data_IF_955952192102
#
_entry.id   IF_955952192102
#
_cell.length_a   1.000
_cell.length_b   1.000
_cell.length_c   1.000
_cell.angle_alpha   90.00
_cell.angle_beta   90.00
_cell.angle_gamma   90.00
#
_symmetry.space_group_name_H-M   'P 1'
#
loop_
_entity.id
_entity.type
_entity.pdbx_description
1 polymer ?
#
# COMPACT_ATOMS: atom_id res chain seq x y z
N UNK A 1 -4.18 5.68 11.88
CA UNK A 1 -4.62 5.60 10.14
C UNK A 1 -6.38 4.62 10.32
N UNK A 2 -6.38 4.01 11.48
CA UNK A 2 -8.27 3.75 11.76
C UNK A 2 -8.90 4.82 12.04
N UNK A 3 -8.83 6.38 12.22
CA UNK A 3 -9.25 7.36 12.67
C UNK A 3 -9.32 8.45 11.50
N UNK A 4 -9.07 7.92 10.33
CA UNK A 4 -9.36 8.27 8.89
C UNK A 4 -10.64 8.30 8.31
N UNK A 5 -11.33 9.17 7.85
CA UNK A 5 -12.43 9.10 7.25
C UNK A 5 -12.64 8.29 6.04
N UNK A 6 -14.03 7.40 6.09
CA UNK A 6 -14.04 6.30 5.23
C UNK A 6 -14.32 6.79 3.75
N UNK A 7 -13.56 6.28 2.89
CA UNK A 7 -13.96 6.81 1.01
C UNK A 7 -14.85 5.87 0.83
N UNK A 8 -15.67 6.30 -0.58
CA UNK A 8 -16.88 5.66 -1.39
C UNK A 8 -15.82 4.71 -1.95
N UNK A 9 -16.80 3.53 -2.43
CA UNK A 9 -16.17 2.46 -3.02
C UNK A 9 -15.61 3.14 -4.82
N UNK A 10 -13.98 2.67 -4.75
CA UNK A 10 -13.41 2.83 -6.33
C UNK A 10 -14.77 2.76 -7.61
N UNK A 11 -15.56 3.28 -8.05
CA UNK A 11 -16.26 2.89 -9.35
C UNK A 11 -15.32 2.36 -10.67
N UNK A 12 -14.10 2.91 -10.35
CA UNK A 12 -13.15 2.50 -12.00
C UNK A 12 -12.68 1.17 -11.87
N UNK A 13 -12.88 0.40 -10.79
CA UNK A 13 -12.62 -1.02 -10.87
C UNK A 13 -13.93 -2.02 -10.17
N UNK A 14 -13.68 -3.14 -10.85
CA UNK A 14 -14.47 -4.55 -10.60
C UNK A 14 -13.82 -5.25 -9.73
N UNK A 15 -14.56 -5.76 -9.31
CA UNK A 15 -13.27 -7.47 -8.53
C UNK A 15 -14.30 -8.67 -8.78
N UNK A 16 -14.03 -9.33 -9.38
CA UNK A 16 -14.14 -10.78 -9.87
C UNK A 16 -13.68 -12.15 -9.23
N UNK A 17 -14.54 -12.24 -7.94
CA UNK A 17 -14.56 -13.47 -6.78
C UNK A 17 -14.75 -14.38 -7.21
N UNK A 18 -13.28 -15.30 -7.06
CA UNK A 18 -13.37 -17.19 -7.24
C UNK A 18 -13.93 -17.72 -5.43
N UNK A 19 -15.22 -17.34 -5.32
CA UNK A 19 -15.60 -17.77 -4.20
C UNK A 19 -15.59 -19.01 -3.76
N UNK A 20 -15.51 -19.66 -2.59
CA UNK A 20 -15.99 -21.07 -1.91
C UNK A 20 -17.39 -21.72 -2.89
N UNK A 21 -18.08 -21.24 -2.74
CA UNK A 21 -18.90 -21.43 -3.92
C UNK A 21 -18.67 -21.96 -5.05
N UNK A 22 -18.54 -20.96 -5.86
CA UNK A 22 -17.11 -21.21 -7.47
C UNK A 22 -16.75 -22.21 -6.96
N UNK A 23 -15.66 -22.21 -6.39
CA UNK A 23 -14.32 -23.30 -6.24
C UNK A 23 -15.19 -24.64 -5.90
N UNK A 24 -16.48 -25.21 -5.69
CA UNK A 24 -16.61 -26.15 -5.02
C UNK A 24 -17.74 -26.30 -6.30
N UNK A 25 -18.34 -25.37 -7.24
CA UNK A 25 -18.99 -25.91 -8.16
C UNK A 25 -18.20 -25.98 -9.58
N UNK A 26 -16.80 -25.27 -9.72
CA UNK A 26 -16.00 -25.21 -11.21
C UNK A 26 -15.11 -26.17 -10.70
N UNK A 27 -14.22 -26.73 -9.05
CA UNK A 27 -13.33 -27.33 -9.07
C UNK A 27 -12.24 -26.07 -8.81
N UNK A 28 -11.61 -26.79 -8.07
CA UNK A 28 -10.15 -26.34 -7.65
C UNK A 28 -8.75 -26.75 -7.99
N UNK A 29 -8.05 -26.19 -8.51
CA UNK A 29 -7.64 -25.06 -8.94
C UNK A 29 -8.63 -24.93 -10.29
N UNK A 30 -9.34 -23.56 -10.74
CA UNK A 30 -10.24 -23.60 -11.37
C UNK A 30 -9.24 -23.61 -12.86
N UNK A 31 -10.27 -24.31 -13.62
CA UNK A 31 -9.32 -24.72 -15.02
C UNK A 31 -9.19 -23.50 -15.71
N UNK A 32 -8.31 -23.71 -16.59
CA UNK A 32 -7.79 -22.65 -17.72
C UNK A 32 -9.26 -22.19 -18.98
N UNK A 33 -9.77 -23.44 -19.60
CA UNK A 33 -10.63 -23.21 -20.05
C UNK A 33 -12.10 -22.57 -19.35
N UNK A 34 -12.16 -22.69 -17.94
CA UNK A 34 -13.47 -21.85 -17.25
C UNK A 34 -12.73 -20.49 -17.31
N UNK A 35 -11.51 -19.86 -16.68
CA UNK A 35 -10.91 -18.87 -16.64
C UNK A 35 -11.19 -18.10 -18.43
N UNK A 36 -10.38 -19.02 -19.00
CA UNK A 36 -10.61 -18.51 -20.88
C UNK A 36 -11.66 -18.02 -21.16
N UNK A 37 -12.91 -18.87 -21.01
CA UNK A 37 -14.50 -18.31 -20.89
C UNK A 37 -14.80 -17.38 -19.64
N UNK A 38 -14.92 -17.33 -18.39
CA UNK A 38 -14.78 -15.86 -18.13
C UNK A 38 -14.10 -14.68 -18.69
N UNK A 39 -13.06 -15.14 -19.12
CA UNK A 39 -12.37 -13.82 -19.77
C UNK A 39 -13.03 -12.99 -20.68
N UNK A 40 -13.40 -14.06 -22.09
CA UNK A 40 -14.28 -14.23 -23.36
C UNK A 40 -15.65 -12.99 -23.07
N UNK A 41 -16.65 -13.40 -21.50
CA UNK A 41 -17.99 -12.64 -21.27
C UNK A 41 -17.53 -11.43 -20.99
N UNK A 42 -16.09 -11.17 -20.09
CA UNK A 42 -15.75 -9.52 -19.87
C UNK A 42 -14.78 -9.18 -21.03
N UNK A 43 -14.33 -9.26 -21.73
CA UNK A 43 -14.04 -8.82 -23.06
C UNK A 43 -15.26 -8.31 -24.38
N UNK A 44 -16.58 -9.05 -23.58
CA UNK A 44 -17.05 -8.60 -24.88
C UNK A 44 -17.72 -7.02 -24.31
N UNK A 45 -17.54 -6.55 -23.00
CA UNK A 45 -17.98 -5.43 -22.26
C UNK A 45 -16.90 -4.29 -22.95
N UNK A 46 -16.07 -5.08 -23.33
CA UNK A 46 -14.67 -3.59 -23.26
C UNK A 46 -14.13 -3.30 -21.98
N UNK A 47 -13.57 -3.68 -21.33
CA UNK A 47 -13.11 -3.27 -19.92
C UNK A 47 -11.55 -2.81 -20.50
N UNK A 48 -10.78 -1.77 -19.90
CA UNK A 48 -9.73 -1.32 -20.15
C UNK A 48 -8.58 -2.28 -19.94
N UNK A 49 -8.58 -3.00 -18.79
CA UNK A 49 -7.71 -3.96 -18.80
C UNK A 49 -8.05 -4.75 -17.49
N UNK A 50 -7.76 -6.37 -17.93
CA UNK A 50 -8.16 -7.65 -17.04
C UNK A 50 -7.13 -7.41 -16.32
N UNK A 51 -6.94 -7.80 -14.70
CA UNK A 51 -5.99 -8.03 -13.73
C UNK A 51 -6.25 -9.66 -13.76
N UNK A 52 -5.56 -10.61 -13.77
CA UNK A 52 -5.58 -12.20 -13.08
C UNK A 52 -4.79 -12.41 -11.80
N UNK A 53 -5.36 -12.43 -10.89
CA UNK A 53 -4.70 -12.87 -9.17
C UNK A 53 -5.05 -13.87 -9.13
N UNK A 54 -4.64 -14.74 -10.07
CA UNK A 54 -5.22 -16.59 -9.93
C UNK A 54 -3.35 -17.00 -10.93
N UNK A 55 -2.58 -17.71 -9.96
CA UNK A 55 -1.37 -17.98 -10.27
C UNK A 55 -1.68 -18.75 -11.72
N UNK A 56 -0.91 -18.83 -12.40
CA UNK A 56 -0.99 -19.72 -13.74
C UNK A 56 -0.09 -20.09 -14.15
N UNK A 57 0.59 -21.06 -14.74
CA UNK A 57 1.67 -21.71 -15.61
C UNK A 57 1.69 -21.83 -16.67
N UNK A 58 0.60 -21.00 -17.38
CA UNK A 58 -0.33 -21.20 -19.19
C UNK A 58 -0.81 -20.01 -19.18
N UNK A 59 -0.44 -19.72 -20.38
CA UNK A 59 -1.60 -18.00 -20.74
C UNK A 59 -2.84 -18.94 -20.95
N UNK A 60 -3.71 -18.22 -20.60
CA UNK A 60 -4.59 -18.05 -20.93
C UNK A 60 -5.63 -17.87 -21.74
N UNK A 61 -5.08 -16.40 -22.39
CA UNK A 61 -5.15 -16.20 -23.96
C UNK A 61 -4.06 -14.96 -24.42
N UNK A 62 -3.73 -15.29 -25.72
CA UNK A 62 -2.06 -14.14 -26.22
C UNK A 62 -3.23 -12.89 -26.22
N UNK A 63 -2.99 -12.13 -25.50
CA UNK A 63 -4.24 -10.53 -25.37
C UNK A 63 -3.11 -9.47 -24.93
N UNK A 64 -2.92 -8.38 -25.48
CA UNK A 64 -2.71 -7.08 -24.78
C UNK A 64 -3.11 -6.50 -23.87
N UNK A 65 -3.99 -6.55 -23.03
CA UNK A 65 -5.16 -6.33 -22.17
C UNK A 65 -4.94 -7.14 -20.72
N UNK A 66 -4.44 -8.35 -20.72
CA UNK A 66 -4.64 -9.19 -20.03
C UNK A 66 -2.86 -9.28 -18.85
N UNK A 67 -3.27 -8.76 -17.77
CA UNK A 67 -2.06 -8.83 -16.77
C UNK A 67 -1.91 -10.01 -16.04
N UNK A 68 -1.25 -10.80 -15.88
CA UNK A 68 -0.82 -11.43 -15.20
C UNK A 68 -0.19 -11.73 -13.49
N UNK A 69 -0.18 -12.31 -12.73
CA UNK A 69 0.80 -13.04 -12.05
C UNK A 69 1.26 -13.59 -11.88
N UNK A 70 2.94 -13.19 -11.28
CA UNK A 70 3.37 -13.94 -10.27
C UNK A 70 4.24 -13.81 -8.86
N UNK A 71 4.49 -14.28 -8.02
CA UNK A 71 5.73 -14.32 -6.98
C UNK A 71 7.13 -14.72 -6.99
N UNK A 72 7.96 -13.72 -6.63
CA UNK A 72 9.45 -14.29 -6.45
C UNK A 72 9.65 -14.72 -4.86
N UNK A 73 10.62 -15.08 -5.36
CA UNK A 73 11.23 -16.08 -4.29
C UNK A 73 11.50 -14.76 -3.80
N UNK A 74 11.39 -15.23 -2.12
CA UNK A 74 11.79 -14.12 -0.67
C UNK A 74 12.20 -14.55 -0.27
N UNK A 75 13.95 -14.30 -0.44
CA UNK A 75 14.97 -14.88 0.66
C UNK A 75 15.08 -16.31 0.03
N UNK A 76 16.07 -16.85 1.41
CA UNK A 76 16.60 -18.39 1.70
C UNK A 76 15.22 -19.29 1.96
N UNK A 77 14.22 -19.04 2.21
CA UNK A 77 13.22 -19.66 2.67
C UNK A 77 12.52 -20.46 1.39
N UNK A 78 13.15 -22.05 1.94
CA UNK A 78 12.78 -22.88 0.90
C UNK A 78 10.64 -23.30 0.80
N UNK A 79 10.26 -22.52 1.91
CA UNK A 79 8.96 -22.91 2.17
C UNK A 79 8.51 -21.71 0.89
N UNK A 80 8.89 -20.83 0.45
CA UNK A 80 8.72 -19.67 -0.16
C UNK A 80 9.26 -19.31 -1.64
N UNK A 81 9.50 -20.64 -2.68
CA UNK A 81 10.08 -20.22 -3.52
C UNK A 81 9.96 -19.32 -4.64
N UNK A 82 8.79 -18.77 -4.17
CA UNK A 82 8.24 -18.12 -5.53
C UNK A 82 7.24 -19.29 -6.43
N UNK A 83 6.09 -18.15 -7.34
CA UNK A 83 5.52 -18.86 -8.58
C UNK A 83 5.88 -18.45 -9.92
N UNK A 84 5.95 -18.80 -10.93
CA UNK A 84 6.89 -18.43 -12.11
C UNK A 84 5.41 -17.88 -12.88
N UNK A 85 5.44 -16.79 -13.91
CA UNK A 85 4.14 -16.19 -14.83
C UNK A 85 3.97 -17.16 -15.75
N UNK A 86 2.94 -17.26 -16.36
CA UNK A 86 2.59 -17.98 -17.35
C UNK A 86 3.45 -18.37 -18.77
N UNK A 87 3.80 -19.22 -18.85
CA UNK A 87 4.79 -19.33 -20.37
C UNK A 87 4.50 -18.20 -21.27
N UNK A 88 5.28 -17.82 -21.92
CA UNK A 88 5.16 -16.66 -23.47
C UNK A 88 4.45 -15.43 -23.43
N UNK A 89 4.09 -15.14 -22.10
CA UNK A 89 3.54 -13.90 -21.54
C UNK A 89 4.62 -12.41 -22.21
N UNK A 90 4.60 -11.70 -22.71
CA UNK A 90 5.45 -10.52 -22.29
C UNK A 90 5.72 -9.73 -21.08
N UNK A 91 6.69 -9.70 -20.60
CA UNK A 91 6.91 -9.26 -19.37
C UNK A 91 6.17 -7.88 -18.86
N UNK A 92 5.62 -6.89 -20.02
CA UNK A 92 5.24 -5.77 -19.60
C UNK A 92 3.33 -6.07 -19.52
N UNK A 93 2.76 -7.18 -19.38
CA UNK A 93 1.88 -8.06 -19.03
C UNK A 93 2.02 -8.90 -17.96
N UNK A 94 2.99 -8.67 -17.24
CA UNK A 94 3.19 -9.86 -15.55
C UNK A 94 3.77 -8.77 -14.55
N UNK A 95 2.73 -8.85 -13.28
CA UNK A 95 3.47 -8.23 -12.39
C UNK A 95 3.80 -9.46 -11.13
N UNK A 96 4.24 -8.89 -10.20
CA UNK A 96 4.41 -9.79 -9.22
C UNK A 96 3.11 -9.30 -7.85
N UNK A 97 2.60 -10.74 -7.44
CA UNK A 97 1.78 -10.05 -6.05
C UNK A 97 2.10 -10.20 -4.68
N UNK A 98 3.73 -10.04 -4.61
CA UNK A 98 3.93 -10.23 -3.15
C UNK A 98 3.54 -8.98 -2.63
N UNK A 99 3.63 -9.36 -0.88
CA UNK A 99 2.79 -8.33 -0.28
C UNK A 99 4.17 -8.77 0.80
N UNK A 100 4.39 -7.30 1.69
CA UNK A 100 4.98 -7.48 2.63
C UNK A 100 4.75 -7.09 4.00
N UNK A 101 4.34 -7.44 5.31
CA UNK A 101 4.27 -7.80 6.30
C UNK A 101 5.07 -7.09 7.12
N UNK A 102 5.03 -6.01 8.32
CA UNK A 102 5.11 -5.52 9.15
C UNK A 102 5.76 -6.49 10.03
N UNK A 103 6.95 -6.01 11.18
CA UNK A 103 6.99 -7.26 11.90
C UNK A 103 5.83 -7.92 12.86
N UNK A 104 4.77 -6.90 13.36
CA UNK A 104 3.88 -7.05 13.78
C UNK A 104 2.43 -8.03 12.82
N UNK A 105 2.64 -8.75 12.20
CA UNK A 105 2.14 -9.28 11.02
C UNK A 105 1.11 -8.51 10.17
N UNK A 106 1.34 -6.91 10.10
CA UNK A 106 0.28 -5.91 9.35
C UNK A 106 0.96 -5.56 7.98
N UNK A 107 0.10 -5.46 6.91
CA UNK A 107 0.31 -4.97 6.01
C UNK A 107 0.41 -3.67 6.28
N UNK A 108 1.38 -2.63 5.77
CA UNK A 108 1.42 -1.40 5.39
C UNK A 108 1.88 -0.69 4.85
N UNK A 109 2.65 -1.32 3.69
CA UNK A 109 3.56 -1.26 2.76
C UNK A 109 3.18 -1.78 1.66
N UNK A 110 2.95 -1.30 0.50
CA UNK A 110 2.44 -1.38 -0.75
C UNK A 110 4.38 -1.30 -1.67
N UNK A 111 4.65 -2.24 -2.38
CA UNK A 111 5.49 -2.89 -2.69
C UNK A 111 5.57 -2.55 -4.07
N UNK A 112 5.91 -1.33 -5.02
CA UNK A 112 5.55 -1.29 -6.03
C UNK A 112 6.99 -1.89 -7.59
N UNK A 113 8.37 -1.78 -7.06
CA UNK A 113 9.20 -2.07 -7.65
C UNK A 113 10.02 -3.01 -6.74
N UNK A 114 10.39 -4.54 -7.57
CA UNK A 114 11.72 -5.40 -6.69
C UNK A 114 12.36 -5.31 -7.83
N UNK A 115 13.93 -5.62 -7.19
CA UNK A 115 14.94 -6.10 -8.14
C UNK A 115 14.87 -7.79 -7.97
N UNK A 116 14.49 -8.68 -8.90
CA UNK A 116 14.41 -9.97 -8.61
C UNK A 116 15.58 -10.28 -8.27
N UNK A 117 15.37 -11.60 -7.94
CA UNK A 117 17.34 -12.68 -7.41
C UNK A 117 16.89 -13.20 -8.75
N UNK A 118 18.06 -13.26 -8.78
CA UNK A 118 18.71 -14.24 -9.93
C UNK A 118 17.96 -15.59 -9.71
N UNK A 119 17.70 -16.34 -9.18
CA UNK A 119 17.00 -17.83 -9.08
C UNK A 119 15.37 -17.82 -8.74
N UNK A 120 14.92 -16.63 -8.95
CA UNK A 120 13.59 -16.11 -8.70
C UNK A 120 13.00 -16.82 -10.05
N UNK A 121 11.65 -17.56 -10.15
CA UNK A 121 10.80 -18.07 -10.52
C UNK A 121 10.51 -16.74 -11.55
N UNK A 122 9.90 -15.48 -10.76
CA UNK A 122 9.18 -14.45 -11.06
C UNK A 122 10.38 -13.57 -11.31
N UNK A 123 10.78 -12.79 -12.82
CA UNK A 123 12.00 -12.13 -12.89
C UNK A 123 10.63 -10.27 -13.74
N UNK A 124 9.78 -10.68 -13.17
CA UNK A 124 9.38 -8.70 -13.46
C UNK A 124 9.74 -8.08 -12.40
N UNK A 125 10.51 -6.58 -12.64
CA UNK A 125 10.83 -5.93 -11.19
C UNK A 125 9.18 -4.81 -11.50
N UNK A 126 8.00 -5.32 -11.51
CA UNK A 126 6.94 -4.22 -12.08
C UNK A 126 6.06 -5.22 -10.75
N UNK A 127 5.32 -4.57 -9.80
CA UNK A 127 3.89 -4.81 -9.10
C UNK A 127 2.97 -5.40 -9.91
N UNK A 128 2.33 -6.14 -10.18
CA UNK A 128 1.01 -6.38 -10.71
C UNK A 128 -0.20 -5.34 -10.50
N UNK A 129 -0.43 -4.90 -9.11
CA UNK A 129 -1.22 -3.93 -8.87
C UNK A 129 -0.70 -2.35 -9.56
N UNK A 130 0.71 -2.30 -9.85
CA UNK A 130 1.71 -1.27 -10.81
C UNK A 130 1.08 -1.59 -11.96
N UNK A 131 1.50 -2.38 -12.44
CA UNK A 131 1.05 -2.66 -14.26
C UNK A 131 -0.29 -2.31 -14.43
N UNK A 132 -1.27 -2.37 -13.66
CA UNK A 132 -2.75 -2.46 -13.58
C UNK A 132 -2.89 -0.71 -14.31
N UNK A 133 -2.51 -0.29 -12.89
CA UNK A 133 -2.45 1.09 -12.62
C UNK A 133 -2.14 2.10 -14.50
N UNK A 134 -0.57 1.18 -14.54
CA UNK A 134 -0.10 1.92 -15.74
C UNK A 134 -0.51 1.86 -16.73
N UNK A 135 -1.38 0.52 -16.86
CA UNK A 135 -1.89 0.27 -18.13
C UNK A 135 -3.16 0.86 -18.44
N UNK A 136 -3.93 1.25 -17.12
CA UNK A 136 -4.98 2.11 -17.14
C UNK A 136 -4.73 3.28 -17.81
N UNK A 137 -4.06 3.97 -17.41
CA UNK A 137 -3.41 5.77 -17.02
C UNK A 137 -2.65 5.87 -18.32
N UNK A 138 -2.42 4.86 -18.46
CA UNK A 138 -1.80 5.18 -20.26
C UNK A 138 -2.83 4.61 -21.06
N UNK A 139 -3.79 4.42 -20.91
CA UNK A 139 -5.03 4.12 -22.52
C UNK A 139 -5.56 5.41 -22.03
N UNK A 140 -5.47 6.46 -20.52
CA UNK A 140 -5.98 7.84 -20.53
C UNK A 140 -4.91 8.94 -20.42
N UNK A 141 -4.07 8.62 -21.72
CA UNK A 141 -2.45 9.12 -22.17
C UNK A 141 -1.72 9.75 -20.98
N UNK A 142 -1.58 9.20 -20.17
CA UNK A 142 -0.76 8.92 -18.67
C UNK A 142 0.28 8.29 -18.66
N UNK A 143 1.68 8.35 -19.12
CA UNK A 143 2.91 7.45 -18.87
C UNK A 143 3.69 7.81 -17.43
N UNK A 144 4.27 6.86 -17.25
CA UNK A 144 5.24 6.51 -16.11
C UNK A 144 6.19 6.96 -16.80
N UNK A 145 7.23 8.20 -16.62
CA UNK A 145 8.44 9.09 -16.38
C UNK A 145 8.72 9.06 -15.23
N UNK A 146 10.19 8.59 -15.26
CA UNK A 146 11.43 7.68 -14.57
C UNK A 146 12.00 9.42 -14.28
N UNK A 147 11.79 10.09 -12.66
CA UNK A 147 12.52 11.20 -12.42
C UNK A 147 14.06 10.97 -12.58
N UNK A 148 15.05 12.39 -12.80
CA UNK A 148 16.61 12.05 -11.72
C UNK A 148 16.30 11.80 -10.79
N UNK A 149 15.58 11.60 -9.66
CA UNK A 149 16.07 11.46 -8.57
C UNK A 149 15.26 9.71 -8.14
N UNK A 150 15.09 9.07 -9.43
CA UNK A 150 14.59 7.80 -9.18
C UNK A 150 12.72 7.60 -8.72
N UNK A 151 12.28 8.70 -9.17
CA UNK A 151 11.20 8.58 -8.67
C UNK A 151 10.06 7.90 -9.64
N UNK A 152 8.90 7.48 -9.67
CA UNK A 152 7.76 7.74 -10.91
C UNK A 152 7.03 8.89 -10.84
N UNK A 153 7.18 9.46 -11.73
CA UNK A 153 6.32 10.27 -11.76
C UNK A 153 4.87 10.07 -12.90
N UNK A 154 3.93 10.14 -12.95
CA UNK A 154 2.60 10.27 -13.30
C UNK A 154 1.56 11.81 -13.67
N UNK A 155 1.72 11.97 -14.58
CA UNK A 155 1.25 13.12 -14.87
C UNK A 155 1.72 14.38 -14.06
N UNK A 156 0.98 14.87 -12.92
CA UNK A 156 1.88 15.60 -11.85
C UNK A 156 2.10 15.33 -10.51
N UNK A 157 1.64 13.71 -10.51
CA UNK A 157 1.66 12.92 -9.09
C UNK A 157 3.04 12.14 -9.10
N UNK A 158 4.19 12.13 -8.24
CA UNK A 158 4.75 11.90 -7.98
C UNK A 158 4.75 10.70 -7.02
N UNK A 159 5.05 9.71 -7.40
CA UNK A 159 4.76 8.49 -6.52
C UNK A 159 6.79 8.54 -5.44
N UNK A 160 6.86 8.27 -4.59
CA UNK A 160 7.83 9.01 -3.72
C UNK A 160 7.93 7.35 -2.98
N UNK A 161 9.37 6.86 -3.12
CA UNK A 161 9.85 5.78 -2.13
C UNK A 161 9.97 5.98 -0.53
N UNK A 162 9.72 4.80 -0.33
CA UNK A 162 9.78 4.87 1.23
C UNK A 162 11.56 4.18 1.01
N UNK A 163 12.24 5.68 0.96
CA UNK A 163 13.61 5.41 1.56
C UNK A 163 14.15 5.34 2.64
N UNK A 164 15.30 4.58 3.16
CA UNK A 164 15.64 4.88 4.33
C UNK A 164 16.53 5.85 4.59
N UNK A 165 17.17 6.61 3.56
CA UNK A 165 17.79 7.75 3.61
C UNK A 165 17.92 9.25 2.65
N UNK A 166 16.81 9.20 2.62
CA UNK A 166 16.81 11.40 1.26
C UNK A 166 17.97 11.82 2.31
N UNK A 167 19.18 12.45 2.22
CA UNK A 167 20.19 12.88 2.51
C UNK A 167 20.71 12.98 1.76
N UNK A 168 21.04 12.64 0.41
CA UNK A 168 22.29 12.66 -0.62
C UNK A 168 21.65 12.72 -1.89
N UNK A 169 21.57 13.95 -2.44
CA UNK A 169 21.23 14.15 -3.85
C UNK A 169 22.38 13.75 -4.65
N UNK A 170 22.29 13.33 -6.03
CA UNK A 170 23.23 13.01 -7.28
C UNK A 170 23.79 12.28 -6.97
N UNK A 171 23.83 11.09 -7.84
CA UNK A 171 24.84 10.53 -9.28
C UNK A 171 24.30 8.76 -9.44
N UNK A 172 22.99 8.42 -10.42
CA UNK A 172 23.64 7.28 -11.64
C UNK A 172 22.45 7.83 -12.42
N UNK A 173 23.55 7.82 -13.61
CA UNK A 173 23.23 7.67 -15.19
C UNK A 173 22.98 6.51 -15.39
N UNK A 174 21.60 6.80 -16.46
CA UNK A 174 20.77 5.14 -16.57
C UNK A 174 22.03 4.41 -17.75
N UNK A 175 22.73 3.29 -17.49
CA UNK A 175 22.72 2.70 -18.52
C UNK A 175 23.28 1.21 -18.23
N UNK A 176 23.45 0.73 -16.85
CA UNK A 176 23.24 -0.40 -16.65
C UNK A 176 22.50 -1.12 -15.76
N UNK A 177 20.87 -1.64 -15.46
CA UNK A 177 20.27 -2.14 -14.44
C UNK A 177 21.13 -3.55 -13.69
N UNK A 178 21.73 -4.31 -14.05
CA UNK A 178 22.18 -5.39 -14.02
C UNK A 178 23.49 -6.14 -13.06
N UNK A 179 24.27 -5.15 -12.68
CA UNK A 179 25.15 -5.13 -12.21
C UNK A 179 25.65 -4.40 -10.96
N UNK A 180 26.08 -5.12 -9.75
CA UNK A 180 26.91 -4.57 -8.19
C UNK A 180 26.35 -3.53 -7.84
N UNK A 181 26.28 -3.45 -6.44
CA UNK A 181 27.41 -4.27 -5.21
C UNK A 181 26.90 -3.60 -3.67
N UNK A 182 27.17 -4.38 -3.23
CA UNK A 182 26.65 -4.79 -1.51
C UNK A 182 27.13 -3.84 -1.13
N UNK A 183 26.19 -3.35 0.13
CA UNK A 183 27.03 -2.99 1.73
C UNK A 183 25.43 -2.40 2.29
N UNK A 184 24.91 -2.68 3.33
CA UNK A 184 23.75 -2.35 3.97
C UNK A 184 23.92 -0.71 4.64
N UNK A 185 24.16 0.58 4.27
CA UNK A 185 24.47 1.60 5.04
C UNK A 185 23.28 2.18 5.97
N UNK A 186 23.29 1.97 7.08
CA UNK A 186 22.46 2.55 8.51
C UNK A 186 21.18 3.54 8.17
N UNK A 187 20.29 3.29 9.52
CA UNK A 187 19.20 3.34 9.17
C UNK A 187 18.92 4.69 9.66
N UNK A 188 17.97 5.56 9.21
CA UNK A 188 16.55 6.37 9.82
C UNK A 188 15.44 7.25 8.70
N UNK A 189 14.15 6.28 8.60
CA UNK A 189 13.26 7.46 8.72
C UNK A 189 12.21 6.29 9.03
N UNK A 190 11.13 7.35 9.89
CA UNK A 190 10.53 6.80 10.40
C UNK A 190 10.07 5.73 11.52
N UNK A 191 9.64 4.74 11.70
CA UNK A 191 9.93 3.73 12.04
C UNK A 191 10.46 2.76 11.62
N UNK A 192 10.50 2.58 10.74
CA UNK A 192 11.07 1.06 9.52
C UNK A 192 12.54 1.46 9.23
N UNK A 193 13.22 2.08 10.03
CA UNK A 193 14.87 2.38 9.82
C UNK A 193 15.49 1.31 9.47
N UNK A 194 15.09 0.12 10.22
CA UNK A 194 16.39 -0.97 10.35
C UNK A 194 15.90 -2.32 9.11
N UNK A 195 14.79 -1.66 8.62
CA UNK A 195 14.24 -2.93 7.21
C UNK A 195 14.84 -2.69 6.25
N UNK A 196 15.48 -3.83 5.80
CA UNK A 196 15.71 -4.26 4.10
C UNK A 196 14.34 -3.92 3.54
N UNK A 197 13.79 -2.93 2.98
CA UNK A 197 12.70 -2.80 1.95
C UNK A 197 12.85 -3.36 0.95
N UNK A 198 13.91 -4.24 0.49
CA UNK A 198 13.44 -5.15 -0.79
C UNK A 198 13.26 -4.30 -2.25
N UNK A 199 13.24 -3.28 -1.96
CA UNK A 199 12.52 -3.01 -3.23
C UNK A 199 11.75 -1.19 -3.09
N UNK A 200 11.42 -0.94 -4.13
CA UNK A 200 10.43 0.81 -4.13
C UNK A 200 9.14 0.31 -2.92
N UNK A 201 9.21 1.11 -2.42
CA UNK A 201 7.94 0.89 -1.47
C UNK A 201 6.94 1.96 -1.55
N UNK A 202 5.62 2.17 -0.92
CA UNK A 202 4.81 3.06 -0.60
C UNK A 202 4.10 2.83 0.75
N UNK A 203 3.79 4.08 1.33
CA UNK A 203 2.97 4.08 2.54
C UNK A 203 1.96 2.98 2.14
N UNK A 204 1.04 2.33 2.73
CA UNK A 204 -0.58 1.71 1.78
C UNK A 204 -1.79 3.07 2.73
N UNK A 205 -2.36 3.82 1.90
CA UNK A 205 -3.07 4.52 2.04
C UNK A 205 -4.41 3.90 2.24
N UNK A 206 -4.97 2.81 2.85
CA UNK A 206 -6.39 2.16 2.50
C UNK A 206 -7.53 3.27 2.44
N UNK A 207 -8.48 3.06 1.38
CA UNK A 207 -9.63 3.49 1.05
C UNK A 207 -10.61 3.51 1.80
N UNK A 208 -11.23 2.07 2.02
CA UNK A 208 -11.66 1.61 3.26
C UNK A 208 -11.59 0.48 4.21
N UNK A 209 -12.07 1.02 5.05
CA UNK A 209 -12.47 -0.47 6.10
C UNK A 209 -13.37 -1.34 5.62
N UNK A 210 -13.45 -2.70 7.37
CA UNK A 210 -14.09 -3.59 6.57
C UNK A 210 -15.31 -3.31 6.20
N UNK A 211 -15.98 -2.51 7.10
CA UNK A 211 -17.57 -2.34 6.62
C UNK A 211 -18.06 -2.16 5.38
N UNK A 212 -16.72 -1.41 4.46
CA UNK A 212 -17.40 -0.85 3.50
C UNK A 212 -16.30 -0.95 2.47
N UNK A 213 -16.76 -1.40 1.50
CA UNK A 213 -16.47 -1.95 0.05
C UNK A 213 -15.24 -1.05 -1.30
N UNK A 214 -14.43 -1.43 -1.08
CA UNK A 214 -12.83 -0.99 -1.65
C UNK A 214 -13.38 -1.04 -3.46
N UNK A 215 -14.14 -1.82 -3.88
CA UNK A 215 -14.73 -1.31 -5.64
C UNK A 215 -15.96 -2.16 -5.11
N UNK A 216 -17.12 -1.84 -6.17
CA UNK A 216 -17.82 -3.14 -7.40
C UNK A 216 -17.33 -4.35 -6.91
N UNK A 217 -18.07 -5.59 -6.50
CA UNK A 217 -18.30 -7.01 -6.15
C UNK A 217 -19.03 -7.97 -7.16
N UNK A 218 -18.48 -8.47 -7.73
CA UNK A 218 -18.96 -9.67 -8.21
C UNK A 218 -18.82 -11.26 -8.48
N UNK A 219 -19.39 -12.33 -8.46
CA UNK A 219 -18.78 -13.63 -7.99
C UNK A 219 -18.55 -14.25 -9.51
N UNK A 220 -17.28 -14.95 -9.63
CA UNK A 220 -17.18 -15.61 -10.53
C UNK A 220 -18.23 -16.48 -12.02
N UNK A 221 -18.94 -17.19 -10.49
CA UNK A 221 -20.33 -17.83 -11.36
C UNK A 221 -21.14 -16.46 -11.96
N UNK A 222 -21.80 -15.22 -11.52
CA UNK A 222 -22.73 -14.54 -12.35
C UNK A 222 -21.90 -13.76 -12.87
N UNK A 223 -20.67 -13.35 -13.52
CA UNK A 223 -19.94 -13.30 -14.90
C UNK A 223 -20.78 -14.49 -15.87
N UNK A 224 -20.03 -16.01 -15.64
CA UNK A 224 -20.07 -16.72 -16.45
C UNK A 224 -21.67 -17.32 -16.48
N UNK A 225 -22.80 -16.97 -15.42
CA UNK A 225 -24.10 -16.84 -15.95
C UNK A 225 -24.87 -15.44 -16.50
N UNK A 226 -23.73 -14.62 -17.02
CA UNK A 226 -24.35 -12.88 -17.62
C UNK A 226 -25.25 -12.56 -16.85
N UNK A 227 -25.21 -12.50 -15.37
CA UNK A 227 -26.05 -12.00 -14.66
C UNK A 227 -25.38 -10.80 -14.15
N UNK A 228 -24.15 -10.38 -14.64
CA UNK A 228 -23.13 -8.66 -14.27
C UNK A 228 -24.14 -7.92 -15.54
N UNK A 229 -24.16 -6.41 -14.92
CA UNK A 229 -24.63 -5.72 -15.96
C UNK A 229 -23.33 -5.06 -16.55
N UNK A 230 -23.41 -4.72 -18.01
CA UNK A 230 -22.62 -4.01 -18.87
C UNK A 230 -21.64 -2.99 -18.40
N UNK A 231 -22.27 -1.90 -17.54
CA UNK A 231 -21.80 -0.94 -16.96
C UNK A 231 -20.80 -1.17 -15.72
N UNK A 232 -20.67 -2.57 -15.24
CA UNK A 232 -19.90 -2.80 -14.41
C UNK A 232 -18.71 -3.27 -14.57
N UNK A 233 -18.47 -3.56 -15.86
CA UNK A 233 -17.60 -3.99 -16.83
C UNK A 233 -16.85 -3.06 -17.68
N UNK A 234 -17.66 -2.23 -18.44
CA UNK A 234 -17.24 -1.10 -19.18
C UNK A 234 -15.99 -0.48 -18.38
N UNK A 235 -15.07 -0.26 -19.82
CA UNK A 235 -14.30 1.03 -19.51
C UNK A 235 -13.64 1.44 -17.64
N UNK A 236 -13.66 0.07 -17.25
CA UNK A 236 -12.94 -0.67 -15.73
C UNK A 236 -11.83 -1.67 -15.67
N UNK A 237 -11.07 -1.39 -14.69
CA UNK A 237 -10.37 -2.20 -14.16
C UNK A 237 -10.71 -3.20 -13.88
N UNK A 238 -10.72 -4.86 -14.58
CA UNK A 238 -11.36 -5.67 -13.62
C UNK A 238 -9.96 -6.47 -13.01
N UNK A 239 -10.14 -6.69 -11.91
CA UNK A 239 -9.28 -8.04 -11.15
C UNK A 239 -10.11 -9.05 -10.64
N UNK A 240 -9.54 -10.56 -10.90
CA UNK A 240 -10.07 -11.35 -11.05
C UNK A 240 -9.32 -12.39 -9.68
N UNK A 241 -10.00 -12.82 -8.69
CA UNK A 241 -9.11 -13.62 -7.52
C UNK A 241 -10.02 -14.38 -7.01
N UNK A 242 -9.10 -15.17 -6.08
CA UNK A 242 -9.14 -15.70 -5.01
C UNK A 242 -10.17 -15.38 -3.74
N UNK A 243 -11.06 -15.36 -3.21
CA UNK A 243 -11.52 -15.19 -1.79
C UNK A 243 -12.68 -16.21 -1.55
N UNK A 244 -11.74 -17.54 -1.71
CA UNK A 244 -12.29 -18.42 -0.49
C UNK A 244 -11.44 -18.57 0.45
N UNK A 245 -12.32 -18.99 1.96
CA UNK A 245 -11.19 -19.01 3.45
C UNK A 245 -10.22 -19.61 3.24
N UNK A 246 -10.49 -20.62 2.57
CA UNK A 246 -9.50 -21.73 2.40
C UNK A 246 -8.69 -22.04 1.70
N UNK A 247 -8.60 -21.66 0.72
CA UNK A 247 -7.56 -21.56 -0.74
C UNK A 247 -7.09 -19.94 -0.75
N UNK A 248 -7.01 -18.79 -0.30
CA UNK A 248 -6.35 -18.09 -0.20
C UNK A 248 -5.58 -17.46 1.16
N UNK A 249 -4.70 -16.73 0.42
CA UNK A 249 -3.13 -15.93 1.41
C UNK A 249 -4.46 -14.70 1.93
N UNK A 250 -4.80 -14.97 3.70
CA UNK A 250 -5.40 -14.08 3.84
C UNK A 250 -4.52 -12.82 4.45
N UNK A 251 -4.72 -11.71 4.82
CA UNK A 251 -3.54 -10.67 4.86
C UNK A 251 -4.22 -9.54 6.38
N UNK A 252 -3.44 -9.38 7.19
CA UNK A 252 -3.89 -8.75 8.23
C UNK A 252 -3.72 -6.64 8.10
N UNK A 253 -4.65 -5.76 8.09
CA UNK A 253 -4.17 -4.57 7.73
C UNK A 253 -4.68 -3.83 9.09
N UNK A 254 -4.03 -2.72 8.95
CA UNK A 254 -4.36 -2.01 10.22
C UNK A 254 -6.10 -1.70 10.75
N UNK A 255 -6.63 -1.94 9.96
CA UNK A 255 -8.21 -2.37 10.57
C UNK A 255 -8.85 -3.73 10.61
N UNK A 256 -7.90 -4.95 10.73
CA UNK A 256 -8.30 -6.03 11.34
C UNK A 256 -8.26 -6.33 13.13
N UNK A 257 -9.27 -6.40 13.41
CA UNK A 257 -9.58 -6.82 14.74
C UNK A 257 -9.67 -8.26 15.34
N UNK A 258 -8.44 -9.02 15.03
CA UNK A 258 -8.56 -10.50 15.42
C UNK A 258 -8.24 -11.33 14.50
N UNK A 259 -8.81 -12.57 14.71
CA UNK A 259 -8.05 -13.67 13.25
C UNK A 259 -9.22 -13.56 12.42
N UNK A 260 -10.78 -13.06 12.88
CA UNK A 260 -11.88 -12.82 11.60
C UNK A 260 -12.03 -12.01 10.82
N UNK A 261 -10.72 -11.56 10.72
CA UNK A 261 -11.11 -10.22 10.18
C UNK A 261 -9.58 -9.12 9.00
N UNK A 262 -9.23 -10.64 8.61
CA UNK A 262 -8.13 -10.58 7.50
C UNK A 262 -8.84 -10.16 6.03
N UNK A 263 -8.35 -9.81 5.17
CA UNK A 263 -8.59 -9.36 4.04
C UNK A 263 -8.28 -10.47 2.73
N UNK A 264 -8.70 -10.98 1.99
CA UNK A 264 -7.95 -11.76 0.80
C UNK A 264 -7.23 -10.72 0.05
N UNK A 265 -6.20 -11.70 -1.06
CA UNK A 265 -4.81 -11.06 -1.90
C UNK A 265 -5.81 -9.67 -2.97
N UNK A 266 -6.42 -10.90 -3.20
CA UNK A 266 -7.26 -9.66 -4.40
C UNK A 266 -7.60 -8.02 -4.18
N UNK A 267 -8.42 -8.36 -2.79
CA UNK A 267 -8.42 -7.45 -2.26
C UNK A 267 -7.38 -6.18 -1.89
N UNK A 268 -6.41 -6.90 -1.65
CA UNK A 268 -5.22 -6.05 -1.18
C UNK A 268 -4.53 -5.36 -2.28
N UNK A 269 -4.74 -6.14 -3.26
CA UNK A 269 -4.13 -5.72 -4.71
C UNK A 269 -5.18 -4.60 -5.49
N UNK A 270 -6.49 -4.62 -4.94
CA UNK A 270 -7.33 -3.53 -5.63
C UNK A 270 -7.57 -2.97 -4.76
N UNK A 271 -6.78 -2.21 -3.69
CA UNK A 271 -6.18 -1.48 -2.44
C UNK A 271 -5.35 -0.34 -3.45
N UNK A 272 -4.35 -1.48 -3.55
CA UNK A 272 -2.65 -0.77 -4.19
C UNK A 272 -3.55 -0.12 -5.24
N UNK A 273 -4.28 -0.54 -6.44
CA UNK A 273 -4.70 -0.53 -7.57
C UNK A 273 -5.47 0.84 -7.49
N UNK A 274 -6.11 1.00 -6.71
CA UNK A 274 -7.42 2.29 -6.53
C UNK A 274 -6.32 3.26 -6.06
N UNK A 275 -5.19 3.19 -4.75
CA UNK A 275 -4.20 4.13 -4.36
C UNK A 275 -3.57 4.90 -5.35
N UNK A 276 -3.13 3.91 -6.50
CA UNK A 276 -2.05 5.22 -7.51
C UNK A 276 -2.94 5.49 -8.46
N UNK A 277 -4.12 5.22 -9.05
CA UNK A 277 -5.08 5.57 -9.63
C UNK A 277 -5.93 6.73 -8.92
N UNK A 278 -6.08 6.64 -7.61
CA UNK A 278 -6.67 7.85 -7.35
C UNK A 278 -5.70 9.08 -6.71
N UNK A 279 -4.85 8.76 -6.76
CA UNK A 279 -3.55 9.82 -6.90
C UNK A 279 -3.25 10.67 -7.81
N UNK A 280 -3.26 9.97 -8.92
CA UNK A 280 -2.89 10.24 -10.34
C UNK A 280 -3.85 11.10 -10.59
N UNK A 281 -5.05 10.74 -10.74
CA UNK A 281 -6.81 11.46 -11.32
C UNK A 281 -7.09 12.09 -10.44
N UNK A 282 -7.24 11.54 -8.77
CA UNK A 282 -7.87 12.61 -8.16
C UNK A 282 -7.12 13.39 -7.04
N UNK A 283 -5.38 13.29 -7.22
CA UNK A 283 -5.29 14.27 -6.21
C UNK A 283 -5.44 13.64 -4.29
N UNK A 284 -5.77 11.79 -4.71
CA UNK A 284 -5.68 11.42 -3.81
C UNK A 284 -4.30 11.74 -2.48
N UNK A 285 -3.91 12.15 -1.44
CA UNK A 285 -3.34 11.79 -0.75
C UNK A 285 -2.30 10.88 -0.79
N UNK A 286 -1.84 10.84 -1.08
CA UNK A 286 -0.26 9.19 -0.85
C UNK A 286 0.31 9.41 0.82
N UNK A 287 0.38 8.66 1.42
CA UNK A 287 0.97 8.84 2.59
C UNK A 287 2.49 8.68 2.66
N UNK A 288 3.02 9.16 3.32
CA UNK A 288 4.68 9.80 3.89
C UNK A 288 4.95 10.18 4.86
N UNK A 289 5.58 10.02 5.54
CA UNK A 289 6.38 10.71 6.70
C UNK A 289 6.42 12.09 6.67
N UNK A 290 6.12 12.44 7.90
CA UNK A 290 7.07 14.03 8.02
C UNK A 290 8.41 14.19 7.39
N UNK A 291 8.59 15.06 6.60
CA UNK A 291 10.34 15.80 6.71
C UNK A 291 10.57 15.34 8.36
N UNK A 292 11.90 15.00 7.80
CA UNK A 292 12.74 15.00 9.42
C UNK A 292 12.84 16.91 10.35
N UNK A 293 12.73 17.43 9.36
CA UNK A 293 13.46 18.74 9.89
C UNK A 293 12.01 19.14 10.46
N UNK A 294 10.96 18.93 9.95
CA UNK A 294 9.49 19.23 10.55
C UNK A 294 9.28 18.54 11.55
N UNK A 295 9.62 17.28 11.50
CA UNK A 295 9.81 16.71 12.53
C UNK A 295 10.12 17.39 13.78
N UNK A 296 11.50 17.75 13.97
CA UNK A 296 12.29 17.73 14.72
C UNK A 296 11.71 19.33 15.39
N UNK A 297 11.20 20.29 14.22
CA UNK A 297 10.56 21.97 14.71
C UNK A 297 9.19 21.33 15.61
N UNK A 298 8.14 20.02 15.17
CA UNK A 298 7.31 19.79 15.92
C UNK A 298 7.85 19.57 17.09
N UNK A 299 8.85 18.41 17.22
CA UNK A 299 9.05 17.92 19.25
C UNK A 299 9.35 19.82 19.72
N UNK A 300 10.51 19.99 19.26
CA UNK A 300 10.50 21.58 19.64
C UNK A 300 9.54 22.03 20.65
N UNK A 301 8.63 22.97 19.35
CA UNK A 301 7.73 23.05 19.76
C UNK A 301 6.74 22.41 20.96
N UNK A 302 6.72 21.56 20.76
CA UNK A 302 5.89 20.91 22.13
C UNK A 302 7.19 20.70 23.39
N UNK A 303 8.10 20.88 23.54
CA UNK A 303 9.31 20.77 24.38
C UNK A 303 8.81 22.49 24.86
N UNK A 304 8.94 23.59 24.23
CA UNK A 304 8.79 24.84 24.71
C UNK A 304 6.95 24.78 25.19
N UNK A 305 6.50 24.14 24.60
CA UNK A 305 5.15 24.55 25.19
C UNK A 305 4.70 23.88 26.49
N UNK A 306 5.42 22.02 27.10
CA UNK A 306 5.55 21.69 28.53
C UNK A 306 5.96 22.43 29.12
N UNK A 307 7.29 22.96 28.72
CA UNK A 307 8.47 24.02 29.57
C UNK A 307 7.34 25.17 30.41
N UNK A 308 6.64 25.64 29.07
CA UNK A 308 5.58 26.87 29.67
C UNK A 308 4.71 26.74 30.55
N UNK A 309 3.82 25.43 30.09
CA UNK A 309 3.15 25.21 31.16
C UNK A 309 3.36 24.74 32.45
N UNK A 310 4.63 24.25 32.60
CA UNK A 310 5.22 23.23 33.95
C UNK A 310 5.77 24.54 34.51
N UNK A 311 6.22 25.93 33.63
CA UNK A 311 6.53 27.27 34.76
C UNK A 311 5.25 27.71 35.16
N UNK A 312 4.43 28.34 34.43
CA UNK A 312 3.38 28.97 34.55
C UNK A 312 2.44 29.00 35.63
N UNK A 313 2.06 27.50 35.86
CA UNK A 313 0.61 27.13 35.99
C UNK A 313 1.62 26.13 37.52
N UNK A 314 3.16 26.29 37.96
CA UNK A 314 3.95 26.04 39.20
C UNK A 314 2.76 26.25 40.46
N UNK A 315 2.99 25.14 41.38
CA UNK A 315 1.91 25.19 42.49
C UNK A 315 0.63 25.17 42.56
N UNK A 316 0.65 24.95 41.22
CA UNK A 316 -1.20 25.00 40.51
C UNK A 316 -1.78 23.99 39.95
N UNK A 317 -1.64 22.69 40.48
CA UNK A 317 -1.87 21.08 40.21
C UNK A 317 -3.16 20.93 39.07
N UNK A 318 -4.56 21.79 39.51
CA UNK A 318 -5.74 21.44 38.83
C UNK A 318 -4.91 22.45 37.74
N UNK A 319 -4.93 23.53 37.45
CA UNK A 319 -4.73 24.30 36.05
C UNK A 319 -3.48 23.53 35.53
N UNK A 320 -2.67 22.68 35.85
CA UNK A 320 -1.66 22.33 35.02
C UNK A 320 -1.98 21.09 34.43
N UNK A 321 -2.82 20.29 35.36
CA UNK A 321 -3.66 18.89 34.35
C UNK A 321 -4.60 19.62 33.64
N UNK A 322 -5.10 20.37 33.80
CA UNK A 322 -5.65 20.68 32.36
C UNK A 322 -5.12 21.46 31.31
N UNK A 323 -4.27 22.32 31.67
CA UNK A 323 -3.55 22.91 30.40
C UNK A 323 -2.66 21.88 29.72
N UNK A 324 -2.14 20.38 30.45
CA UNK A 324 -1.15 19.33 29.85
C UNK A 324 -2.42 18.47 28.89
N UNK A 325 -3.93 18.22 29.93
CA UNK A 325 -4.44 17.73 28.80
C UNK A 325 -5.38 18.31 27.36
N UNK A 326 -5.45 19.86 27.87
CA UNK A 326 -5.88 20.75 27.00
C UNK A 326 -4.53 20.41 24.99
N UNK A 327 -3.23 20.66 25.93
CA UNK A 327 -2.20 20.57 25.10
C UNK A 327 -1.86 18.98 24.27
N UNK A 328 -2.38 18.48 25.23
CA UNK A 328 -2.62 16.89 24.60
C UNK A 328 -3.51 16.74 23.85
N UNK A 329 -4.58 17.06 23.54
CA UNK A 329 -5.58 16.99 22.48
C UNK A 329 -5.04 17.71 21.34
N UNK A 330 -4.57 18.87 21.78
CA UNK A 330 -3.96 19.76 20.54
C UNK A 330 -3.54 19.30 19.39
N UNK A 331 -2.29 18.51 20.25
CA UNK A 331 -1.54 17.45 19.63
C UNK A 331 -1.61 16.63 18.78
N UNK A 332 -3.21 15.61 19.61
CA UNK A 332 -3.91 14.57 19.04
C UNK A 332 -4.24 15.35 17.22
N UNK A 333 -5.24 16.21 17.74
CA UNK A 333 -6.22 16.66 16.70
C UNK A 333 -4.76 17.32 15.57
N UNK A 334 -3.74 17.72 15.73
CA UNK A 334 -2.89 18.22 14.85
C UNK A 334 -2.49 17.06 14.02
N UNK A 335 -1.71 16.04 14.90
CA UNK A 335 -1.42 14.71 14.37
C UNK A 335 -2.30 14.40 13.63
N UNK A 336 -3.55 14.09 13.56
CA UNK A 336 -4.34 13.36 12.98
C UNK A 336 -5.14 14.40 11.58
N UNK A 337 -5.12 15.87 11.52
CA UNK A 337 -5.11 16.90 10.54
C UNK A 337 -4.27 16.51 9.17
N UNK A 338 -2.91 16.78 10.31
CA UNK A 338 -1.72 15.69 9.24
C UNK A 338 -2.01 14.77 8.44
N UNK A 339 -2.26 13.58 9.13
CA UNK A 339 -2.36 12.38 8.69
C UNK A 339 -3.50 12.15 7.74
N UNK A 340 -4.46 13.26 7.28
CA UNK A 340 -5.83 13.47 6.54
C UNK A 340 -4.92 14.04 5.40
N UNK A 341 -4.11 15.01 5.39
CA UNK A 341 -3.13 15.39 4.01
C UNK A 341 -2.07 14.89 3.99
N UNK A 342 -1.97 13.26 4.44
CA UNK A 342 -0.96 12.53 4.06
C UNK A 342 0.42 12.46 4.49
N UNK A 343 0.24 12.85 5.46
CA UNK A 343 1.76 13.11 6.43
C UNK A 343 1.39 12.46 7.66
N UNK A 344 2.09 11.04 7.65
CA UNK A 344 1.91 10.65 9.17
C UNK A 344 3.17 10.89 10.13
N UNK A 345 2.72 11.19 11.28
CA UNK A 345 3.84 11.79 12.32
C UNK A 345 3.36 11.06 13.62
N UNK A 346 4.62 10.57 13.75
CA UNK A 346 4.95 9.44 15.32
C UNK A 346 4.30 10.33 16.55
N UNK A 347 3.46 9.77 17.07
CA UNK A 347 2.54 10.88 18.14
C UNK A 347 3.50 10.16 19.35
N UNK A 348 3.66 9.36 19.56
CA UNK A 348 4.57 9.06 20.58
C UNK A 348 5.69 10.11 21.16
N UNK A 349 6.66 10.69 20.54
CA UNK A 349 7.15 11.55 20.35
C UNK A 349 7.39 12.81 20.62
N UNK A 350 6.08 13.43 20.38
CA UNK A 350 5.77 14.85 20.51
C UNK A 350 5.48 14.68 21.95
N UNK A 351 4.22 13.92 22.13
CA UNK A 351 3.40 13.51 23.58
C UNK A 351 5.12 13.09 24.82
N UNK A 352 5.80 12.09 24.38
CA UNK A 352 6.35 12.59 25.43
C UNK A 352 7.89 13.73 25.75
N UNK A 353 8.01 14.20 24.86
CA UNK A 353 8.58 15.61 24.42
C UNK A 353 7.59 16.61 25.58
N UNK A 354 6.47 16.87 25.48
CA UNK A 354 5.21 17.59 25.87
C UNK A 354 5.31 17.26 27.63
N UNK A 355 5.24 15.79 27.74
CA UNK A 355 4.78 15.48 29.52
C UNK A 355 6.53 15.75 29.81
N UNK A 356 7.04 15.23 29.52
CA UNK A 356 8.50 14.97 30.14
C UNK A 356 9.07 16.77 30.55
N UNK A 357 8.74 17.42 29.66
CA UNK A 357 9.18 18.88 29.86
C UNK A 357 8.58 19.60 30.56
N UNK A 358 7.08 19.19 31.08
CA UNK A 358 6.24 19.95 31.92
C UNK A 358 6.70 19.37 33.29
N UNK A 359 6.54 17.97 33.31
CA UNK A 359 7.09 17.58 34.97
C UNK A 359 8.60 17.81 34.84
N UNK A 360 9.48 18.40 34.44
CA UNK A 360 10.87 18.52 34.55
C UNK A 360 10.88 19.90 35.51
N UNK A 361 10.01 20.58 34.50
CA UNK A 361 10.29 22.09 34.94
C UNK A 361 9.86 22.03 36.69
N UNK A 362 8.47 21.36 36.62
CA UNK A 362 7.98 21.39 37.98
C UNK A 362 9.44 20.85 38.87
N UNK A 363 9.91 20.09 38.69
CA UNK A 363 10.72 19.20 39.63
C UNK A 363 11.91 20.35 39.87
N UNK A 364 12.61 20.65 39.29
CA UNK A 364 13.52 21.63 38.94
C UNK A 364 13.04 23.16 39.92
N UNK A 365 11.43 23.54 39.51
CA UNK A 365 11.43 25.11 40.05
C UNK A 365 10.83 24.39 41.78
N UNK A 366 10.36 23.16 41.87
CA UNK A 366 10.47 22.57 43.01
C UNK A 366 11.74 22.44 44.37
N UNK A 367 12.78 21.96 43.50
CA UNK A 367 14.11 22.34 43.99
C UNK A 367 14.75 23.54 44.59
N UNK A 368 14.50 24.12 43.58
CA UNK A 368 15.43 25.60 43.70
C UNK A 368 14.30 26.93 43.61
N UNK A 369 13.15 26.70 43.80
CA UNK A 369 12.23 28.29 44.22
C UNK A 369 11.15 27.95 45.32
#
# INVERSE_FOLDING_TARGET
MRLRPPEKPDQRLLIVEATENDLQKYGYPISNDKLTELIEKLEQYQPKVIGVNILREQELKNRHNLIYTCNHRLGNDPNSPGNPPPQGVPKEYIGFSDVIEDSDGVVRRHLLFMKPEATSPCQTPLSFSFQLAAYYLNTQGIEPETTLEGYTKLDKTILKKLTANTWKSKLLTWTNVLEFVTTPLNSSTGVYGNEDLRGYQLLLNYRSNQEQEIAPKVTLQSVLENQVSPDAIKDKIVIIGNTSPNQSSYWSTPYSEGRDRKIPGVLLQAQMVSQIISAVLANRPLLSFLPKWAEIILIWSWILVGALIGWIFYGKWSWLLLSDSIAIIILVVSCWGLLISGYWVPLVRPFLALIITSGGVLLFLSKFG
#
